data_IF_105819046439
#
_entry.id   IF_105819046439
#
_cell.length_a   1.000
_cell.length_b   1.000
_cell.length_c   1.000
_cell.angle_alpha   90.00
_cell.angle_beta   90.00
_cell.angle_gamma   90.00
#
_symmetry.space_group_name_H-M   'P 1'
#
loop_
_entity.id
_entity.type
_entity.pdbx_description
1 polymer ?
#
# COMPACT_ATOMS: atom_id res chain seq x y z
N UNK A 1 15.27 5.51 -10.01
CA UNK A 1 15.56 4.15 -10.55
C UNK A 1 15.96 3.29 -8.41
N UNK A 2 15.33 2.45 -8.48
CA UNK A 2 15.36 2.35 -6.77
C UNK A 2 16.14 0.95 -7.15
N UNK A 3 17.22 1.03 -7.00
CA UNK A 3 18.20 -0.61 -7.19
C UNK A 3 18.08 -1.46 -6.13
N UNK A 4 18.41 -2.44 -7.07
CA UNK A 4 18.42 -4.11 -6.13
C UNK A 4 17.17 -4.72 -5.74
N UNK A 5 16.23 -5.30 -6.73
CA UNK A 5 15.38 -6.80 -5.91
C UNK A 5 15.67 -6.90 -5.05
N UNK A 6 15.76 -6.71 -3.66
CA UNK A 6 15.76 -6.97 -2.45
C UNK A 6 14.70 -8.35 -2.70
N UNK A 7 14.88 -10.01 -2.52
CA UNK A 7 14.33 -11.26 -1.75
C UNK A 7 13.08 -10.29 -0.62
N UNK A 8 13.84 -9.94 0.23
CA UNK A 8 12.31 -9.46 1.14
C UNK A 8 11.90 -8.54 0.42
N UNK A 9 11.79 -7.49 -0.12
CA UNK A 9 10.91 -6.44 -0.99
C UNK A 9 10.16 -7.41 -1.70
N UNK A 10 10.45 -8.08 -2.54
CA UNK A 10 9.58 -8.97 -3.21
C UNK A 10 8.55 -9.43 -2.81
N UNK A 11 8.99 -10.04 -2.21
CA UNK A 11 7.81 -11.03 -0.80
C UNK A 11 7.00 -10.37 -0.10
N UNK A 12 7.25 -9.07 0.21
CA UNK A 12 6.37 -7.89 0.80
C UNK A 12 5.25 -7.57 -0.61
N UNK A 13 5.74 -6.94 -1.85
CA UNK A 13 5.28 -6.58 -2.61
C UNK A 13 4.00 -7.51 -3.18
N UNK A 14 4.44 -8.52 -2.89
CA UNK A 14 3.69 -10.27 -3.29
C UNK A 14 2.61 -9.73 -2.40
N UNK A 15 3.41 -10.21 -1.00
CA UNK A 15 2.10 -10.43 -0.08
C UNK A 15 0.98 -9.15 0.05
N UNK A 16 1.14 -8.14 -0.65
CA UNK A 16 0.76 -6.87 -0.13
C UNK A 16 -0.34 -6.95 -0.93
N UNK A 17 0.36 -7.30 -2.61
CA UNK A 17 -0.79 -7.51 -3.33
C UNK A 17 -1.53 -8.66 -3.47
N UNK A 18 -1.57 -9.73 -2.79
CA UNK A 18 -2.27 -10.74 -2.33
C UNK A 18 -3.57 -10.39 -1.63
N UNK A 19 -3.24 -9.14 -0.70
CA UNK A 19 -4.51 -8.87 0.62
C UNK A 19 -5.09 -8.37 -0.25
N UNK A 20 -4.56 -7.32 -1.72
CA UNK A 20 -5.43 -6.31 -2.44
C UNK A 20 -6.41 -6.81 -3.06
N UNK A 21 -5.88 -8.44 -3.51
CA UNK A 21 -6.54 -9.19 -4.19
C UNK A 21 -7.46 -10.32 -3.31
N UNK A 22 -7.67 -10.30 -1.74
CA UNK A 22 -8.66 -10.90 -0.90
C UNK A 22 -9.70 -9.87 -0.66
N UNK A 23 -9.05 -8.43 -0.60
CA UNK A 23 -11.08 -7.64 -0.49
C UNK A 23 -11.20 -7.61 -1.24
N UNK A 24 -10.10 -7.46 -2.53
CA UNK A 24 -11.45 -7.76 -3.97
C UNK A 24 -12.46 -8.71 -3.85
N UNK A 25 -11.87 -10.02 -3.59
CA UNK A 25 -12.71 -10.89 -3.42
C UNK A 25 -13.73 -11.33 -2.26
N UNK A 26 -13.51 -10.20 -1.12
CA UNK A 26 -14.57 -10.42 -0.35
C UNK A 26 -15.42 -9.51 -0.62
N UNK A 27 -15.24 -8.01 -1.52
CA UNK A 27 -16.17 -7.32 -2.20
C UNK A 27 -16.83 -8.28 -3.52
N UNK A 28 -16.74 -9.30 -3.16
CA UNK A 28 -17.22 -10.10 -4.75
C UNK A 28 -17.46 -9.21 -6.15
N UNK A 29 -16.44 -8.38 -6.09
CA UNK A 29 -16.04 -7.88 -7.25
C UNK A 29 -15.03 -8.31 -8.42
N UNK A 30 -14.90 -7.91 -10.06
CA UNK A 30 -14.11 -8.72 -10.58
C UNK A 30 -12.89 -7.82 -10.68
N UNK A 31 -11.73 -8.29 -11.26
CA UNK A 31 -10.90 -7.19 -11.19
C UNK A 31 -11.41 -5.87 -12.04
N UNK A 32 -12.05 -6.48 -13.16
CA UNK A 32 -12.19 -5.55 -14.20
C UNK A 32 -12.97 -3.76 -13.38
N UNK A 33 -14.01 -4.74 -12.62
CA UNK A 33 -14.52 -3.61 -11.67
C UNK A 33 -14.02 -2.65 -11.34
N UNK A 34 -13.19 -3.48 -9.91
CA UNK A 34 -12.10 -2.89 -9.02
C UNK A 34 -11.08 -1.77 -9.74
N UNK A 35 -10.89 -2.10 -11.00
CA UNK A 35 -9.89 -1.28 -11.60
C UNK A 35 -10.47 0.03 -12.17
N UNK A 36 -11.70 -0.57 -13.27
CA UNK A 36 -13.09 0.83 -13.27
C UNK A 36 -12.94 2.07 -12.08
N UNK A 37 -13.41 1.38 -10.97
CA UNK A 37 -13.59 1.72 -9.33
C UNK A 37 -12.50 3.00 -8.91
N UNK A 38 -11.34 2.33 -9.41
CA UNK A 38 -10.07 2.85 -8.91
C UNK A 38 -9.64 3.82 -9.81
N UNK A 39 -10.10 4.30 -11.34
CA UNK A 39 -9.76 4.22 -12.30
C UNK A 39 -8.25 4.32 -12.86
N UNK A 40 -8.25 3.29 -12.95
CA UNK A 40 -6.67 1.95 -13.43
C UNK A 40 -7.07 1.26 -14.56
N UNK A 41 -5.63 1.36 -15.02
CA UNK A 41 -6.32 -0.05 -16.57
C UNK A 41 -6.05 -1.16 -15.49
N UNK A 42 -6.77 -2.61 -15.78
CA UNK A 42 -6.68 -3.73 -16.00
C UNK A 42 -5.42 -4.04 -15.36
N UNK A 43 -4.12 -3.90 -16.62
CA UNK A 43 -2.57 -4.07 -16.39
C UNK A 43 -2.22 -3.77 -15.40
N UNK A 44 -2.61 -2.42 -14.39
CA UNK A 44 -2.06 -1.70 -13.14
C UNK A 44 -2.78 -2.26 -12.18
N UNK A 45 -3.97 -2.63 -11.83
CA UNK A 45 -4.32 -3.53 -11.44
C UNK A 45 -3.84 -4.84 -10.61
N UNK A 46 -3.95 -5.41 -11.88
CA UNK A 46 -2.92 -6.80 -12.03
C UNK A 46 -1.49 -6.87 -11.47
N UNK A 47 -0.90 -5.80 -12.17
CA UNK A 47 0.63 -5.70 -11.23
C UNK A 47 0.61 -5.01 -9.57
N UNK A 48 -0.24 -4.61 -9.46
CA UNK A 48 -0.94 -4.74 -7.80
C UNK A 48 -0.64 -5.62 -7.30
N UNK A 49 -2.22 -6.16 -7.64
CA UNK A 49 -2.56 -7.53 -7.01
C UNK A 49 -1.56 -9.31 -7.32
N UNK A 50 -0.49 -8.50 -7.77
CA UNK A 50 0.64 -9.54 -8.19
C UNK A 50 1.80 -9.14 -7.68
N UNK A 51 1.86 -8.25 -7.06
CA UNK A 51 3.61 -7.42 -6.55
C UNK A 51 4.25 -7.47 -7.60
N UNK A 52 4.07 -7.15 -8.71
CA UNK A 52 4.99 -6.97 -10.11
C UNK A 52 4.93 -6.18 -10.30
N UNK A 53 6.10 -5.40 -11.63
CA UNK A 53 5.86 -4.40 -11.92
C UNK A 53 6.30 -3.30 -11.18
N UNK A 54 6.05 -2.12 -11.97
CA UNK A 54 6.25 -0.86 -10.67
C UNK A 54 4.73 0.16 -10.84
N UNK A 55 3.97 0.06 -9.98
CA UNK A 55 2.59 0.68 -10.47
C UNK A 55 2.51 1.88 -9.59
N UNK A 56 2.44 2.71 -9.89
CA UNK A 56 2.70 4.07 -9.30
C UNK A 56 1.85 4.16 -8.16
N UNK A 57 2.43 4.82 -7.02
CA UNK A 57 2.12 4.70 -5.72
C UNK A 57 0.76 5.80 -5.45
N UNK A 58 0.23 6.36 -6.44
CA UNK A 58 -0.79 6.77 -6.99
C UNK A 58 -2.31 6.27 -7.10
N UNK A 59 -1.84 5.09 -7.70
CA UNK A 59 -2.50 4.06 -8.42
C UNK A 59 -2.67 3.31 -7.26
N UNK A 60 -1.75 2.81 -6.44
CA UNK A 60 -1.96 2.02 -5.27
C UNK A 60 -3.02 2.27 -4.16
N UNK A 61 -2.57 3.70 -4.03
CA UNK A 61 -3.58 4.40 -3.26
C UNK A 61 -5.11 4.50 -3.59
N UNK A 62 -5.82 4.97 -5.00
CA UNK A 62 -6.96 4.77 -5.92
C UNK A 62 -7.25 3.23 -5.46
N UNK A 63 -6.38 1.83 -5.71
CA UNK A 63 -7.30 0.85 -5.35
C UNK A 63 -7.43 0.95 -4.01
N UNK A 64 -6.46 0.88 -2.97
CA UNK A 64 -6.92 1.22 -1.55
C UNK A 64 -8.23 1.72 -1.56
N UNK A 65 -7.94 2.99 -1.95
CA UNK A 65 -9.31 3.68 -1.58
C UNK A 65 -10.32 3.20 -2.28
N UNK A 66 -10.67 3.03 -3.07
CA UNK A 66 -11.73 2.16 -4.05
C UNK A 66 -12.24 0.86 -3.12
N UNK A 67 -11.33 0.06 -2.69
CA UNK A 67 -11.80 -0.94 -1.26
C UNK A 67 -12.33 -0.50 -0.11
N UNK A 68 -11.79 0.67 0.21
CA UNK A 68 -11.89 1.37 1.58
C UNK A 68 -11.49 1.29 2.54
N UNK A 69 -9.84 0.72 2.73
CA UNK A 69 -9.21 0.76 3.43
C UNK A 69 -7.94 1.74 3.55
N UNK A 70 -8.10 2.62 2.76
CA UNK A 70 -7.35 3.84 2.76
C UNK A 70 -6.48 4.23 3.90
N UNK A 71 -7.83 4.82 4.54
CA UNK A 71 -7.45 5.48 6.09
C UNK A 71 -6.62 4.49 6.72
N UNK A 72 -6.54 3.40 7.23
CA UNK A 72 -5.80 2.35 7.59
C UNK A 72 -4.66 2.34 7.49
N UNK A 73 -4.25 2.37 5.93
CA UNK A 73 -2.95 2.41 5.06
C UNK A 73 -2.41 3.92 5.90
N UNK A 74 -2.98 4.62 5.15
CA UNK A 74 -2.29 6.50 6.23
C UNK A 74 -2.33 6.18 7.57
N UNK A 75 -3.24 5.48 8.14
CA UNK A 75 -2.97 5.50 9.98
C UNK A 75 -1.43 4.54 10.25
N UNK A 76 -1.36 3.72 9.62
CA UNK A 76 -0.42 2.81 9.45
C UNK A 76 1.19 3.42 9.06
N UNK A 77 0.93 4.82 8.81
CA UNK A 77 2.63 5.50 8.30
C UNK A 77 2.56 6.91 8.83
N UNK A 78 1.41 7.10 10.03
CA UNK A 78 1.60 7.60 11.06
C UNK A 78 2.91 7.34 11.70
N UNK A 79 3.80 8.38 12.43
CA UNK A 79 5.21 7.68 12.97
C UNK A 79 4.55 7.87 14.28
N UNK A 80 3.46 8.97 14.85
CA UNK A 80 3.06 8.59 16.29
C UNK A 80 2.32 7.70 16.38
N UNK A 81 1.99 6.85 15.11
CA UNK A 81 1.14 5.79 15.70
C UNK A 81 1.93 4.72 15.97
N UNK A 82 3.39 4.57 16.11
CA UNK A 82 4.29 3.91 15.99
C UNK A 82 4.91 4.09 17.44
N UNK A 83 5.61 2.55 18.31
CA UNK A 83 6.74 3.14 19.36
C UNK A 83 7.57 3.98 19.09
N UNK A 84 8.12 3.34 18.02
CA UNK A 84 9.27 4.06 17.77
C UNK A 84 9.64 5.72 17.16
N UNK A 85 8.47 5.57 16.57
CA UNK A 85 8.30 6.75 16.13
C UNK A 85 7.77 8.35 17.44
N UNK A 86 6.88 7.51 18.36
CA UNK A 86 6.82 8.11 19.79
C UNK A 86 8.39 8.23 20.06
N UNK A 87 8.96 7.47 20.08
CA UNK A 87 10.58 7.69 20.49
C UNK A 87 11.01 8.73 20.32
N UNK A 88 11.55 8.32 19.05
CA UNK A 88 12.23 9.65 17.85
C UNK A 88 12.12 11.05 18.38
N UNK A 89 10.33 11.21 18.45
CA UNK A 89 9.48 12.39 18.44
C UNK A 89 9.99 13.07 19.77
N UNK A 90 10.09 12.16 20.84
CA UNK A 90 10.36 12.90 22.09
C UNK A 90 11.61 13.10 22.38
N UNK A 91 12.76 12.57 21.85
CA UNK A 91 13.87 12.71 21.56
C UNK A 91 14.68 14.18 20.72
N UNK A 92 13.78 14.17 20.19
CA UNK A 92 13.77 15.32 19.03
C UNK A 92 13.32 16.49 20.13
N UNK A 93 12.66 16.81 20.40
CA UNK A 93 11.93 17.71 21.48
C UNK A 93 12.59 17.98 22.52
N UNK A 94 13.29 16.74 23.40
CA UNK A 94 14.06 17.32 24.22
C UNK A 94 15.64 18.01 23.65
N UNK A 95 16.00 17.60 22.41
CA UNK A 95 17.28 18.22 21.68
C UNK A 95 17.50 19.53 21.30
N UNK A 96 15.49 20.41 21.26
CA UNK A 96 14.92 21.36 20.35
C UNK A 96 15.52 23.06 21.79
N UNK A 97 15.29 21.81 22.98
CA UNK A 97 14.89 22.78 24.74
C UNK A 97 16.62 23.14 25.70
#
# INVERSE_FOLDING_TARGET
>A
MVARTSPARKRQLERFGAHVRGWRELHGISAAELARRAHVTRDTLRAIETGAGSPRLDSVLAVVSALGFVDHLVAAADPLATETGRTLAMDAVRKRA
#
